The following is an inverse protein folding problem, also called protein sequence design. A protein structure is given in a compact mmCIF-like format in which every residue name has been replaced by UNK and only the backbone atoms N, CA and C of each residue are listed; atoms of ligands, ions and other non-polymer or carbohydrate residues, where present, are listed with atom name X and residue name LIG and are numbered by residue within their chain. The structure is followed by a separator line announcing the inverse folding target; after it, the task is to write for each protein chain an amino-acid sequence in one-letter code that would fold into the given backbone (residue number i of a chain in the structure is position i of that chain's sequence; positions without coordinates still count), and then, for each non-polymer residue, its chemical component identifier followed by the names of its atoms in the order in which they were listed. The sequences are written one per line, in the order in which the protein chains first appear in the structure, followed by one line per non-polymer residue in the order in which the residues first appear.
data_IF_135196812104
#
_entry.id   IF_135196812104
#
_cell.length_a   1.000
_cell.length_b   1.000
_cell.length_c   1.000
_cell.angle_alpha   90.00
_cell.angle_beta   90.00
_cell.angle_gamma   90.00
#
_symmetry.space_group_name_H-M   'P 1'
#
loop_
_entity.id
_entity.type
_entity.pdbx_description
1 polymer ?
#
# COMPACT_ATOMS: atom_id res chain seq x y z
N UNK A 1 -8.10 2.06 1.83
CA UNK A 1 -7.46 0.80 2.57
C UNK A 1 -7.88 -0.14 1.15
N UNK A 2 -6.47 -0.36 0.57
CA UNK A 2 -6.67 -1.60 -0.72
C UNK A 2 -7.34 -2.35 0.28
N UNK A 3 -7.84 -3.57 -0.67
CA UNK A 3 -7.98 -5.18 -0.33
C UNK A 3 -7.01 -5.90 0.27
N UNK A 4 -7.25 -6.90 1.14
CA UNK A 4 -6.11 -7.81 1.68
C UNK A 4 -5.54 -8.48 0.60
N UNK A 5 -6.05 -8.73 -0.07
CA UNK A 5 -5.34 -9.73 -1.48
C UNK A 5 -4.32 -8.51 -2.12
N UNK A 6 -4.39 -7.32 -2.29
CA UNK A 6 -3.50 -6.65 -2.69
C UNK A 6 -2.21 -6.72 -1.82
N UNK A 7 -2.72 -6.65 -0.63
CA UNK A 7 -1.54 -6.60 0.77
C UNK A 7 -0.82 -7.89 0.63
N UNK A 8 -1.33 -9.00 0.61
CA UNK A 8 -0.72 -10.41 0.36
C UNK A 8 0.27 -10.32 -0.98
N UNK A 9 -0.14 -9.77 -1.99
CA UNK A 9 0.71 -10.46 -3.03
C UNK A 9 1.92 -8.84 -3.25
N UNK A 10 1.94 -8.31 -2.44
CA UNK A 10 3.29 -7.83 -1.96
C UNK A 10 4.59 -8.51 -1.91
N UNK A 11 5.71 -8.07 -3.06
CA UNK A 11 6.67 -8.72 -2.71
C UNK A 11 7.06 -8.67 -0.67
N UNK A 12 8.25 -9.82 -0.41
CA UNK A 12 8.35 -9.85 1.02
C UNK A 12 9.69 -8.98 0.93
N UNK A 13 10.29 -8.21 -0.05
CA UNK A 13 11.01 -7.04 0.17
C UNK A 13 10.75 -6.06 0.07
N UNK A 14 9.30 -5.87 -0.11
CA UNK A 14 8.82 -4.50 0.22
C UNK A 14 8.54 -3.87 1.18
N UNK A 15 9.68 -3.23 1.77
CA UNK A 15 9.55 -2.34 3.30
C UNK A 15 8.74 -1.50 3.37
N UNK A 16 8.75 -1.11 4.47
CA UNK A 16 7.90 -0.75 5.15
C UNK A 16 8.24 0.96 4.75
N UNK A 17 7.08 2.22 4.60
CA UNK A 17 8.15 3.70 4.36
C UNK A 17 7.33 4.57 3.30
N UNK A 18 7.59 5.54 2.59
CA UNK A 18 7.14 6.42 1.39
C UNK A 18 7.25 6.00 0.68
N UNK A 19 5.77 5.57 -0.54
CA UNK A 19 6.73 5.39 -2.28
C UNK A 19 6.01 6.62 -3.06
N UNK A 20 6.45 6.86 -4.03
CA UNK A 20 5.62 7.77 -4.89
C UNK A 20 5.70 6.67 -6.41
N UNK A 21 4.59 7.25 -7.22
CA UNK A 21 4.26 6.99 -8.37
C UNK A 21 2.86 7.72 -8.84
N UNK A 22 2.29 6.59 -9.93
CA UNK A 22 0.80 7.18 -10.02
C UNK A 22 0.02 6.21 -10.21
N UNK A 23 -0.99 7.11 -9.64
CA UNK A 23 -2.24 6.36 -9.30
C UNK A 23 -3.39 6.49 -10.81
N UNK A 24 -4.52 5.91 -11.16
CA UNK A 24 -5.04 5.69 -11.81
C UNK A 24 -6.74 5.94 -10.90
N UNK A 25 -7.63 6.96 -11.72
CA UNK A 25 -8.73 7.23 -11.01
C UNK A 25 -9.68 7.17 -12.03
N UNK A 26 -10.56 6.55 -12.05
CA UNK A 26 -11.70 6.76 -13.57
C UNK A 26 -11.21 7.12 -14.66
N UNK A 27 -9.89 6.41 -15.13
CA UNK A 27 -9.38 6.60 -16.24
C UNK A 27 -8.34 7.99 -16.27
N UNK A 28 -8.50 8.11 -15.30
CA UNK A 28 -7.03 9.58 -15.61
C UNK A 28 -6.02 9.39 -14.44
N UNK A 29 -5.37 9.51 -15.22
CA UNK A 29 -3.82 9.35 -14.04
C UNK A 29 -3.19 10.39 -13.41
N UNK A 30 -3.29 10.55 -12.08
CA UNK A 30 -2.59 11.25 -11.03
C UNK A 30 -1.19 11.28 -10.31
N UNK A 31 -0.44 11.58 -10.06
CA UNK A 31 0.80 11.35 -9.21
C UNK A 31 0.23 11.28 -7.81
N UNK A 32 0.78 10.74 -7.38
CA UNK A 32 0.12 10.20 -5.91
C UNK A 32 1.83 9.55 -5.03
N UNK A 33 1.45 9.70 -3.77
CA UNK A 33 2.09 9.10 -2.92
C UNK A 33 1.24 7.80 -1.75
N UNK A 34 1.98 7.02 -1.73
CA UNK A 34 1.28 5.87 -0.58
C UNK A 34 2.63 5.60 0.71
N UNK A 35 1.98 5.44 1.67
CA UNK A 35 2.27 5.18 2.46
C UNK A 35 2.09 3.62 3.39
N UNK A 36 3.02 3.39 3.13
CA UNK A 36 3.13 1.18 3.35
C UNK A 36 4.01 1.54 5.05
N UNK A 37 2.76 0.69 6.00
CA UNK A 37 3.11 0.56 7.21
C UNK A 37 2.47 -0.31 7.94
N UNK A 38 2.69 -1.09 8.89
CA UNK A 38 2.30 -1.67 9.88
C UNK A 38 0.52 -1.16 10.35
N UNK A 39 -0.15 -1.98 10.41
CA UNK A 39 -1.63 -1.55 10.53
C UNK A 39 -1.75 -2.09 12.46
N UNK A 40 -1.64 -1.17 13.45
CA UNK A 40 -1.28 -1.28 14.65
C UNK A 40 -3.10 -2.12 15.07
N UNK A 41 -4.00 -2.14 14.18
CA UNK A 41 -5.31 -2.59 14.48
C UNK A 41 -5.38 -4.81 13.87
N UNK A 42 -4.27 -4.32 13.61
CA UNK A 42 -4.05 -5.83 13.19
C UNK A 42 -2.76 -6.66 13.73
N UNK A 43 -2.42 -6.26 15.08
CA UNK A 43 -1.52 -6.75 16.29
C UNK A 43 0.35 -6.43 15.19
N UNK A 44 0.18 -5.46 13.80
CA UNK A 44 1.23 -5.86 13.75
C UNK A 44 1.54 -6.97 12.36
N UNK A 45 1.07 -7.91 11.72
CA UNK A 45 0.98 -9.13 11.13
C UNK A 45 0.96 -8.37 9.95
N UNK A 46 0.25 -7.77 9.46
CA UNK A 46 -0.35 -7.62 7.89
C UNK A 46 0.06 -5.96 7.50
N UNK A 47 0.48 -5.79 6.71
CA UNK A 47 1.23 -4.75 6.18
C UNK A 47 -0.30 -3.47 5.60
N UNK A 48 -0.44 -2.33 5.96
CA UNK A 48 -1.40 -1.65 5.40
C UNK A 48 -1.39 -0.26 4.47
N UNK A 49 -1.98 -0.18 3.18
CA UNK A 49 -1.80 0.97 2.03
C UNK A 49 -3.06 1.56 2.21
#
# INVERSE_FOLDING_TARGET
NYPDDVIEKLPSGFQTGIYYGWAALDGEIYKMVASIGWNPFYQNDKKSM
#
